data_IF_820731697604
#
_entry.id   IF_820731697604
#
_cell.length_a   1.000
_cell.length_b   1.000
_cell.length_c   1.000
_cell.angle_alpha   90.00
_cell.angle_beta   90.00
_cell.angle_gamma   90.00
#
_symmetry.space_group_name_H-M   'P 1'
#
loop_
_entity.id
_entity.type
_entity.pdbx_description
1 polymer ?
#
# COMPACT_ATOMS: atom_id res chain seq x y z
N UNK A 1 72.01 -7.80 51.49
CA UNK A 1 70.73 -7.46 51.65
C UNK A 1 70.37 -6.63 50.83
N UNK A 2 69.28 -8.00 50.33
CA UNK A 2 68.86 -7.82 48.68
C UNK A 2 67.75 -6.39 48.56
N UNK A 3 67.69 -4.97 48.31
CA UNK A 3 66.92 -4.30 47.79
C UNK A 3 65.75 -4.43 46.44
N UNK A 4 64.66 -4.97 47.26
CA UNK A 4 63.67 -5.14 46.05
C UNK A 4 63.06 -3.92 45.76
N UNK A 5 63.19 -3.42 44.11
CA UNK A 5 62.36 -2.07 43.50
C UNK A 5 60.65 -3.03 43.21
N UNK A 6 59.85 -2.93 43.71
CA UNK A 6 58.36 -2.90 43.13
C UNK A 6 58.58 -1.67 42.11
N UNK A 7 58.46 -2.07 40.87
CA UNK A 7 58.36 -1.16 39.75
C UNK A 7 56.75 -1.38 39.60
N UNK A 8 55.86 -0.03 39.72
CA UNK A 8 54.27 -0.04 39.82
C UNK A 8 54.02 -0.01 38.32
N UNK A 9 53.67 -0.65 37.65
CA UNK A 9 53.31 -0.43 36.60
C UNK A 9 51.92 0.12 36.28
N UNK A 10 51.61 1.16 36.36
CA UNK A 10 50.09 1.87 36.33
C UNK A 10 49.74 1.95 34.36
N UNK A 11 49.29 0.78 34.42
CA UNK A 11 48.89 0.70 33.57
C UNK A 11 47.67 1.58 32.74
N UNK A 12 48.08 2.31 32.24
CA UNK A 12 47.04 3.32 31.50
C UNK A 12 46.19 2.04 30.35
N UNK A 13 44.45 1.92 30.87
CA UNK A 13 44.13 1.16 29.93
C UNK A 13 43.27 2.69 29.48
N UNK A 14 43.59 2.85 28.74
CA UNK A 14 42.57 4.00 27.25
C UNK A 14 41.38 2.72 27.07
N UNK A 15 40.45 3.14 27.95
CA UNK A 15 39.01 2.57 27.26
C UNK A 15 38.94 3.34 25.97
N UNK A 16 39.33 2.87 24.95
CA UNK A 16 38.78 3.54 23.62
C UNK A 16 37.02 3.09 23.60
N UNK A 17 35.77 4.15 24.48
CA UNK A 17 34.87 4.40 24.22
C UNK A 17 34.43 4.07 22.39
N UNK A 18 34.06 3.17 21.93
CA UNK A 18 33.74 3.46 20.39
C UNK A 18 32.71 3.84 20.36
N UNK A 19 31.84 4.87 20.36
CA UNK A 19 30.89 4.87 20.09
C UNK A 19 29.95 4.30 18.91
N UNK A 20 29.33 2.94 19.34
CA UNK A 20 28.53 2.71 18.56
C UNK A 20 27.90 3.70 17.70
N UNK A 21 28.15 3.86 16.21
CA UNK A 21 27.00 4.73 15.31
C UNK A 21 26.18 4.33 14.85
N UNK A 22 25.13 5.11 15.54
CA UNK A 22 23.71 5.06 15.51
C UNK A 22 23.45 4.50 13.42
N UNK A 23 23.24 3.44 13.49
CA UNK A 23 22.45 2.90 11.61
C UNK A 23 21.78 4.39 11.29
N UNK A 24 22.27 5.00 10.21
CA UNK A 24 21.36 6.11 9.46
C UNK A 24 20.90 5.12 8.22
N UNK A 25 20.05 5.13 7.74
CA UNK A 25 18.97 4.84 6.23
C UNK A 25 19.75 5.98 5.48
N UNK A 26 19.61 7.14 5.57
CA UNK A 26 20.05 8.24 4.54
C UNK A 26 21.18 8.00 3.91
N UNK A 27 20.99 8.51 2.76
CA UNK A 27 22.82 7.82 1.65
C UNK A 27 23.79 8.67 2.44
N UNK A 28 24.92 8.25 2.79
CA UNK A 28 25.85 9.13 2.87
C UNK A 28 26.60 10.01 1.88
N UNK A 29 26.19 9.88 0.64
CA UNK A 29 26.36 10.80 -0.44
C UNK A 29 25.41 10.55 -1.24
N UNK A 30 25.69 11.85 -2.17
CA UNK A 30 24.38 12.02 -3.47
C UNK A 30 24.16 10.63 -3.84
N UNK A 31 22.41 10.54 -3.75
CA UNK A 31 22.27 9.24 -3.93
C UNK A 31 22.65 8.50 -5.74
N UNK A 32 22.47 7.25 -6.33
CA UNK A 32 22.16 7.03 -7.64
C UNK A 32 21.27 7.01 -7.55
N UNK A 33 19.81 7.50 -8.48
CA UNK A 33 18.70 7.27 -8.35
C UNK A 33 18.29 6.90 -9.92
N UNK A 34 17.72 5.85 -10.22
CA UNK A 34 17.29 5.07 -11.09
C UNK A 34 16.02 6.03 -12.06
N UNK A 35 15.01 6.52 -11.19
CA UNK A 35 14.33 7.55 -11.50
C UNK A 35 14.42 8.86 -12.27
N UNK A 36 13.88 8.72 -13.42
CA UNK A 36 13.74 10.29 -13.89
C UNK A 36 12.71 11.44 -13.83
N UNK A 37 13.05 12.48 -14.18
CA UNK A 37 12.25 13.41 -14.16
C UNK A 37 12.55 14.43 -12.52
N UNK A 38 11.38 15.65 -12.82
CA UNK A 38 11.90 16.19 -11.80
C UNK A 38 11.45 16.04 -10.36
N UNK A 39 10.15 14.55 -10.28
CA UNK A 39 9.94 13.96 -8.93
C UNK A 39 10.87 12.98 -9.01
N UNK A 40 11.87 12.59 -9.59
CA UNK A 40 12.69 11.57 -9.03
C UNK A 40 13.62 11.33 -7.66
N UNK A 41 13.40 12.24 -6.63
CA UNK A 41 13.35 11.90 -5.46
C UNK A 41 12.44 11.67 -4.16
N UNK A 42 11.51 11.69 -4.84
CA UNK A 42 10.33 11.14 -3.91
C UNK A 42 9.83 9.47 -4.74
N UNK A 43 9.65 8.34 -3.80
CA UNK A 43 8.80 6.83 -4.16
C UNK A 43 7.45 8.00 -4.06
N UNK A 44 7.00 7.11 -5.76
CA UNK A 44 5.99 7.25 -6.50
C UNK A 44 5.46 6.90 -5.70
N UNK A 45 4.94 5.79 -4.79
CA UNK A 45 3.80 4.70 -4.13
C UNK A 45 3.58 5.88 -2.45
N UNK A 46 4.37 6.53 -1.96
CA UNK A 46 4.19 6.96 -1.14
C UNK A 46 4.90 8.56 -0.13
N UNK A 47 5.46 9.16 -1.53
CA UNK A 47 5.81 10.36 -1.50
C UNK A 47 7.51 10.71 -0.59
N UNK A 48 7.38 9.77 0.14
CA UNK A 48 8.68 9.71 0.73
C UNK A 48 10.13 9.87 0.27
N UNK A 49 11.10 10.77 0.45
CA UNK A 49 12.00 11.06 0.05
C UNK A 49 13.20 9.96 -0.17
N UNK A 50 13.54 10.08 -1.11
CA UNK A 50 14.59 8.53 -1.66
C UNK A 50 16.47 9.00 -0.90
N UNK A 51 16.30 9.95 -0.70
CA UNK A 51 17.49 10.22 -0.03
C UNK A 51 17.43 10.23 1.30
N UNK A 52 16.25 10.33 2.00
CA UNK A 52 16.34 9.52 3.39
C UNK A 52 16.30 8.32 3.72
N UNK A 53 16.42 7.19 2.94
CA UNK A 53 15.47 6.09 2.71
C UNK A 53 16.31 5.50 1.67
N UNK A 54 17.52 5.94 1.34
CA UNK A 54 18.39 5.14 0.35
C UNK A 54 19.07 3.91 0.62
N UNK A 55 19.24 3.51 1.97
CA UNK A 55 19.74 1.89 2.23
C UNK A 55 18.78 1.11 2.35
N UNK A 56 17.04 1.83 2.36
CA UNK A 56 16.48 0.72 2.19
C UNK A 56 15.89 0.72 0.90
N UNK A 57 16.10 1.35 -0.10
CA UNK A 57 15.64 1.68 -1.55
C UNK A 57 15.74 0.33 -2.63
N UNK A 58 14.90 0.44 -2.67
CA UNK A 58 14.21 -0.99 -3.96
C UNK A 58 14.05 -0.17 -5.71
N UNK A 59 14.30 -0.83 -6.48
CA UNK A 59 13.69 -0.11 -7.98
C UNK A 59 13.57 -1.21 -8.73
N UNK A 60 12.80 -0.92 -9.94
CA UNK A 60 12.24 -1.74 -10.90
C UNK A 60 12.50 -0.82 -12.49
N UNK A 61 13.05 -1.72 -12.94
CA UNK A 61 13.51 -1.38 -14.19
C UNK A 61 12.21 -2.48 -14.97
N UNK A 62 11.59 -1.66 -16.00
CA UNK A 62 9.92 -2.18 -16.80
C UNK A 62 10.77 -2.37 -18.48
N UNK A 63 10.03 -3.18 -19.04
CA UNK A 63 10.19 -3.24 -20.50
C UNK A 63 10.39 -2.41 -21.52
N UNK A 64 9.41 -1.53 -21.36
CA UNK A 64 9.35 -0.20 -21.61
C UNK A 64 10.59 1.21 -21.47
N UNK A 65 11.44 0.73 -20.73
CA UNK A 65 12.48 1.42 -20.26
C UNK A 65 12.41 2.13 -18.93
N UNK A 66 10.95 2.57 -18.35
CA UNK A 66 10.69 2.93 -17.12
C UNK A 66 10.96 2.34 -16.28
N UNK A 67 11.78 3.11 -15.63
CA UNK A 67 12.50 3.15 -14.06
C UNK A 67 11.75 3.80 -12.79
N UNK A 68 10.96 3.14 -12.18
CA UNK A 68 10.98 3.14 -10.86
C UNK A 68 11.74 3.03 -9.51
N UNK A 69 12.27 3.88 -9.00
CA UNK A 69 12.67 3.96 -7.19
C UNK A 69 11.61 4.01 -6.30
N UNK A 70 11.54 3.46 -5.42
CA UNK A 70 10.98 3.34 -3.98
C UNK A 70 11.85 3.44 -2.70
N UNK A 71 10.87 4.02 -1.85
CA UNK A 71 11.95 4.12 0.20
C UNK A 71 12.33 2.62 0.19
N UNK A 72 11.46 1.67 -0.44
CA UNK A 72 11.45 -0.19 0.35
C UNK A 72 10.80 -0.94 0.13
N UNK A 73 11.37 -1.88 -0.11
CA UNK A 73 10.54 -3.37 -0.38
C UNK A 73 8.92 -3.86 -0.55
N UNK A 74 8.56 -3.06 1.05
CA UNK A 74 7.18 -2.96 1.05
C UNK A 74 6.72 -1.96 -0.13
N UNK A 75 7.58 -0.73 -0.54
CA UNK A 75 6.55 -0.16 -1.62
C UNK A 75 6.97 -0.51 -2.86
N UNK A 76 8.07 -1.40 -3.70
CA UNK A 76 7.81 -2.20 -4.14
C UNK A 76 6.55 -3.40 -4.27
N UNK A 77 6.35 -4.07 -3.08
CA UNK A 77 5.30 -4.89 -2.88
C UNK A 77 4.03 -4.52 -3.34
N UNK A 78 3.93 -3.02 -2.74
CA UNK A 78 2.44 -2.45 -2.76
C UNK A 78 2.61 -2.24 -4.97
N UNK A 79 3.59 -1.89 -5.38
CA UNK A 79 3.41 -1.40 -6.85
C UNK A 79 3.59 -2.65 -7.47
N UNK A 80 3.79 -3.73 -7.23
CA UNK A 80 3.76 -5.20 -7.67
C UNK A 80 2.82 -5.49 -8.62
N UNK A 81 1.67 -5.23 -8.17
CA UNK A 81 0.34 -6.22 -9.25
C UNK A 81 0.42 -5.36 -10.33
N UNK A 82 0.63 -3.78 -10.44
CA UNK A 82 0.67 -3.20 -11.77
C UNK A 82 2.05 -3.32 -12.59
N UNK A 83 2.96 -3.99 -11.97
CA UNK A 83 4.42 -3.89 -13.11
C UNK A 83 5.05 -5.53 -13.24
N UNK A 84 4.62 -5.96 -12.52
CA UNK A 84 4.74 -7.26 -12.65
C UNK A 84 5.00 -7.93 -13.85
N UNK A 85 4.16 -7.84 -14.90
CA UNK A 85 3.68 -8.09 -16.20
C UNK A 85 4.62 -7.61 -17.19
N UNK A 86 5.38 -6.57 -16.84
CA UNK A 86 6.46 -5.85 -17.81
C UNK A 86 7.63 -5.30 -17.03
N UNK A 87 7.87 -6.62 -15.71
CA UNK A 87 9.24 -6.26 -14.91
C UNK A 87 10.45 -7.13 -15.82
N UNK A 88 11.36 -6.39 -15.63
CA UNK A 88 12.86 -6.83 -16.51
C UNK A 88 13.52 -7.18 -15.36
N UNK A 89 13.49 -5.94 -14.37
CA UNK A 89 14.45 -5.89 -13.62
C UNK A 89 14.70 -5.52 -12.16
N UNK A 90 14.22 -6.15 -11.13
CA UNK A 90 14.59 -5.28 -9.17
C UNK A 90 16.44 -5.12 -8.81
N UNK A 91 15.96 -3.60 -8.71
CA UNK A 91 17.51 -3.46 -8.01
C UNK A 91 17.25 -3.23 -6.49
N UNK A 92 18.01 -3.06 -5.99
CA UNK A 92 18.10 -2.59 -4.21
C UNK A 92 19.62 -2.05 -4.20
N UNK A 93 19.85 -1.15 -3.44
CA UNK A 93 20.79 -0.26 -2.21
C UNK A 93 21.59 -0.91 -2.02
N UNK A 94 22.72 -1.28 -1.73
CA UNK A 94 23.38 -1.84 -1.08
C UNK A 94 24.14 -1.30 0.35
N UNK A 95 23.80 -1.73 1.51
CA UNK A 95 23.94 -1.11 2.90
C UNK A 95 25.09 -0.30 2.71
N UNK A 96 26.34 -1.15 2.85
CA UNK A 96 27.49 -0.68 2.52
C UNK A 96 27.91 0.42 1.90
N UNK A 97 28.28 -0.05 0.42
CA UNK A 97 28.81 0.40 -0.36
C UNK A 97 27.54 1.74 -0.90
N UNK A 98 26.34 1.43 -0.62
CA UNK A 98 25.67 2.67 -1.25
C UNK A 98 25.18 2.89 -3.25
N UNK A 99 25.51 1.58 -3.64
CA UNK A 99 25.37 1.39 -4.73
C UNK A 99 24.08 0.35 -5.02
N UNK A 100 23.62 0.74 -6.43
CA UNK A 100 22.69 -0.05 -6.34
C UNK A 100 22.72 -1.23 -7.28
N UNK A 101 22.69 -2.76 -6.78
CA UNK A 101 22.59 -4.10 -7.30
C UNK A 101 21.20 -4.95 -7.63
N UNK A 102 21.96 -6.27 -8.49
CA UNK A 102 20.84 -6.31 -8.56
C UNK A 102 20.30 -7.17 -7.60
N UNK A 103 19.17 -7.11 -7.09
CA UNK A 103 18.01 -7.73 -5.72
C UNK A 103 18.17 -9.40 -5.65
N UNK A 104 18.34 -9.95 -6.39
CA UNK A 104 17.96 -11.33 -7.09
C UNK A 104 19.05 -11.59 -5.93
N UNK A 105 19.99 -11.32 -6.49
CA UNK A 105 21.78 -11.93 -6.00
C UNK A 105 21.89 -11.18 -4.61
N UNK A 106 21.20 -10.36 -3.95
CA UNK A 106 21.27 -9.47 -2.57
C UNK A 106 21.10 -10.79 -1.34
N UNK A 107 22.14 -10.47 -0.28
CA UNK A 107 21.68 -11.00 1.15
C UNK A 107 20.98 -9.84 1.47
N UNK A 108 19.78 -10.70 2.46
CA UNK A 108 18.59 -9.61 2.62
C UNK A 108 19.33 -9.82 4.54
N UNK A 109 19.43 -9.46 5.70
CA UNK A 109 19.26 -9.03 6.78
C UNK A 109 17.38 -8.77 6.84
N UNK A 110 16.46 -9.77 7.98
CA UNK A 110 15.23 -9.60 8.06
C UNK A 110 15.18 -9.60 9.40
N UNK A 111 13.95 -8.65 9.90
CA UNK A 111 13.91 -8.28 11.21
C UNK A 111 14.57 -8.04 12.56
N UNK A 112 16.01 -7.40 11.58
CA UNK A 112 16.98 -6.98 12.75
C UNK A 112 16.06 -5.71 13.68
N UNK A 113 17.22 -5.19 14.52
CA UNK A 113 16.91 -3.72 15.41
C UNK A 113 16.63 -2.85 14.72
N UNK A 114 17.20 -2.70 13.67
CA UNK A 114 16.74 -1.73 12.74
C UNK A 114 15.37 -1.36 12.53
N UNK A 115 14.95 -0.13 12.69
CA UNK A 115 13.34 -0.37 12.44
C UNK A 115 12.90 -0.54 11.03
N UNK A 116 11.88 -1.02 10.14
CA UNK A 116 11.64 -1.20 8.91
C UNK A 116 11.52 0.29 8.48
N UNK A 117 11.59 0.61 7.18
CA UNK A 117 10.70 1.38 6.10
C UNK A 117 9.87 1.43 5.63
N UNK A 118 8.56 1.76 5.86
CA UNK A 118 7.25 1.40 5.82
C UNK A 118 6.54 -0.15 5.92
N UNK A 119 7.83 -0.89 6.53
CA UNK A 119 7.30 -1.62 7.52
C UNK A 119 7.70 -2.40 8.59
N UNK A 120 6.93 -3.08 9.67
CA UNK A 120 7.15 -3.36 10.81
C UNK A 120 8.67 -3.94 10.87
N UNK A 121 8.86 -4.90 9.86
CA UNK A 121 10.02 -5.84 10.04
C UNK A 121 10.75 -5.32 9.19
N UNK A 122 12.28 -4.80 9.18
CA UNK A 122 13.04 -4.51 8.46
C UNK A 122 13.66 -5.81 7.79
N UNK A 123 14.24 -5.44 6.31
CA UNK A 123 14.60 -5.82 5.44
C UNK A 123 15.58 -5.18 4.84
N UNK A 124 17.03 -5.47 5.17
CA UNK A 124 17.87 -4.42 4.86
C UNK A 124 19.03 -5.41 3.69
N UNK A 125 19.63 -4.90 2.87
CA UNK A 125 20.28 -6.06 1.54
C UNK A 125 21.61 -5.29 1.72
N UNK A 126 22.46 -6.53 1.21
CA UNK A 126 23.90 -6.39 1.34
C UNK A 126 24.50 -7.06 -0.04
N UNK A 127 25.39 -6.51 -0.42
CA UNK A 127 26.36 -7.20 -1.73
C UNK A 127 26.85 -8.66 -1.25
N UNK A 128 27.43 -8.41 -0.17
CA UNK A 128 28.01 -9.60 0.57
C UNK A 128 27.75 -10.31 1.46
N UNK A 129 27.69 -11.61 1.19
CA UNK A 129 27.29 -12.32 2.64
C UNK A 129 28.00 -11.78 4.16
N UNK A 130 29.14 -11.71 3.93
CA UNK A 130 30.47 -11.36 5.03
C UNK A 130 29.72 -10.21 5.43
N UNK A 131 29.00 -8.88 5.09
CA UNK A 131 28.98 -7.90 5.56
C UNK A 131 27.56 -8.00 6.17
N UNK A 132 26.74 -8.73 5.50
CA UNK A 132 25.42 -8.93 6.22
C UNK A 132 25.19 -10.09 7.52
N UNK A 133 26.12 -10.78 7.47
CA UNK A 133 26.96 -11.42 8.65
C UNK A 133 27.37 -10.55 9.96
N UNK A 134 28.01 -9.81 9.10
CA UNK A 134 29.08 -8.82 10.37
C UNK A 134 27.45 -7.50 10.71
N UNK A 135 26.60 -7.32 10.19
CA UNK A 135 25.80 -6.59 10.65
C UNK A 135 24.66 -7.13 11.46
N UNK A 136 24.62 -8.88 11.29
CA UNK A 136 23.73 -9.03 12.23
C UNK A 136 24.53 -9.19 13.51
N UNK A 137 25.82 -9.46 13.38
CA UNK A 137 26.11 -10.04 15.19
C UNK A 137 26.01 -8.79 15.54
N UNK A 138 25.44 -7.32 15.22
CA UNK A 138 25.71 -6.19 15.92
C UNK A 138 23.83 -5.97 16.10
N UNK A 139 23.18 -6.58 15.18
CA UNK A 139 21.62 -5.77 15.35
C UNK A 139 21.14 -7.09 15.36
N UNK A 140 21.31 -7.94 15.20
CA UNK A 140 20.46 -9.42 14.83
C UNK A 140 19.27 -9.77 13.88
N UNK A 141 18.82 -10.04 13.84
CA UNK A 141 17.79 -10.80 12.43
C UNK A 141 18.38 -12.00 11.90
N UNK A 142 17.43 -12.24 10.42
CA UNK A 142 17.82 -13.84 10.04
C UNK A 142 18.26 -13.49 8.68
N UNK A 143 19.38 -14.29 8.37
CA UNK A 143 19.73 -14.20 6.95
C UNK A 143 18.84 -14.58 6.28
N UNK A 144 18.66 -13.76 4.57
CA UNK A 144 17.68 -14.53 3.61
C UNK A 144 18.34 -13.89 2.37
N UNK A 145 17.40 -14.30 1.23
CA UNK A 145 17.36 -13.68 0.15
C UNK A 145 16.27 -12.61 -0.22
N UNK A 146 16.06 -12.38 -1.92
CA UNK A 146 15.23 -11.72 -2.41
C UNK A 146 14.02 -12.40 -2.20
N UNK A 147 13.57 -13.58 -2.41
CA UNK A 147 12.66 -13.82 -2.30
C UNK A 147 11.71 -14.39 -1.14
N UNK A 148 12.44 -14.56 0.30
CA UNK A 148 12.12 -14.86 1.02
C UNK A 148 11.95 -12.94 1.93
N UNK A 149 12.58 -12.38 1.93
CA UNK A 149 12.34 -10.87 1.68
C UNK A 149 10.98 -10.51 1.41
N UNK A 150 10.78 -10.61 -0.13
CA UNK A 150 9.77 -9.98 -1.19
C UNK A 150 8.57 -11.07 -0.17
N UNK A 151 8.43 -12.36 -0.30
CA UNK A 151 7.41 -12.56 0.52
C UNK A 151 6.86 -12.53 1.38
N UNK A 152 7.64 -12.07 2.72
CA UNK A 152 7.96 -11.24 4.03
C UNK A 152 7.00 -10.07 3.85
N UNK A 153 7.19 -9.14 2.87
CA UNK A 153 7.15 -7.51 2.34
C UNK A 153 5.65 -7.89 1.63
N UNK A 154 5.29 -8.73 0.96
CA UNK A 154 3.85 -9.35 0.20
C UNK A 154 2.79 -9.64 1.14
N UNK A 155 3.23 -10.36 2.37
CA UNK A 155 2.53 -11.28 3.59
C UNK A 155 2.34 -9.92 4.71
N UNK A 156 2.97 -9.37 4.63
CA UNK A 156 2.92 -8.07 5.70
C UNK A 156 2.07 -6.99 5.05
N UNK A 157 1.82 -6.28 4.08
CA UNK A 157 1.16 -5.61 3.61
C UNK A 157 -0.29 -4.73 4.16
N UNK A 158 -0.82 -5.64 4.51
CA UNK A 158 -2.22 -5.33 4.67
C UNK A 158 -1.96 -4.93 6.40
N UNK A 159 -1.08 -5.36 6.87
CA UNK A 159 -1.59 -5.32 8.44
C UNK A 159 -0.31 -3.74 8.24
N UNK A 160 0.88 -3.55 7.69
CA UNK A 160 1.46 -2.24 7.75
C UNK A 160 0.55 -1.36 6.94
N UNK A 161 -0.28 -1.54 6.47
CA UNK A 161 -1.53 -0.50 5.68
C UNK A 161 -2.03 0.33 6.75
N UNK A 162 -2.63 -0.84 7.74
CA UNK A 162 -3.42 -0.48 8.94
C UNK A 162 -2.76 0.49 10.07
N UNK A 163 -1.50 -0.08 10.12
CA UNK A 163 -0.68 0.62 11.21
C UNK A 163 -0.12 2.43 10.81
N UNK A 164 -0.10 2.31 9.26
CA UNK A 164 0.39 3.20 8.48
C UNK A 164 -0.86 4.43 8.58
N UNK A 165 -2.02 3.57 8.43
CA UNK A 165 -3.26 4.77 8.41
C UNK A 165 -3.38 4.83 9.63
N UNK A 166 -3.44 4.40 10.88
CA UNK A 166 -3.33 4.94 12.34
C UNK A 166 -2.25 6.24 11.94
N UNK A 167 -1.38 5.71 12.07
CA UNK A 167 -0.13 6.79 12.52
C UNK A 167 -0.34 7.97 11.39
N UNK A 168 -0.50 7.88 10.31
CA UNK A 168 -1.04 9.07 9.02
C UNK A 168 -2.07 9.80 10.05
N UNK A 169 -3.19 9.32 10.14
CA UNK A 169 -4.62 9.81 11.37
C UNK A 169 -4.10 10.78 12.49
N UNK A 170 -3.13 10.10 12.82
CA UNK A 170 -2.67 10.82 14.46
C UNK A 170 -2.17 11.88 14.45
N UNK A 171 -1.35 12.05 13.20
CA UNK A 171 -0.13 12.91 13.07
C UNK A 171 -0.21 13.65 11.51
N UNK A 172 -0.07 12.90 10.43
CA UNK A 172 0.30 13.73 8.86
C UNK A 172 -1.23 14.13 8.37
N UNK A 173 -2.19 13.68 8.46
CA UNK A 173 -3.48 13.85 8.07
C UNK A 173 -4.03 15.46 8.91
N UNK A 174 -3.89 15.61 10.29
CA UNK A 174 -4.21 16.96 10.64
C UNK A 174 -3.68 18.12 10.31
N UNK A 175 -1.95 17.77 10.39
CA UNK A 175 -1.19 18.35 10.03
C UNK A 175 -1.26 19.14 8.55
N UNK A 176 -1.61 18.33 7.49
CA UNK A 176 -1.99 18.17 6.18
C UNK A 176 -3.46 19.12 5.80
N UNK A 177 -4.21 19.24 6.54
CA UNK A 177 -5.38 19.43 6.75
C UNK A 177 -5.03 21.08 7.15
N UNK A 178 -4.57 21.48 8.24
CA UNK A 178 -4.42 22.85 8.99
C UNK A 178 -3.32 23.46 7.73
N UNK A 179 -2.62 22.75 7.18
CA UNK A 179 -1.39 23.19 6.12
C UNK A 179 -2.39 23.95 5.02
N UNK A 180 -3.54 22.96 4.84
CA UNK A 180 -4.66 23.16 3.37
C UNK A 180 -5.24 23.83 3.50
N UNK A 181 -6.21 24.41 4.42
CA UNK A 181 -6.69 25.67 5.20
C UNK A 181 -6.12 26.85 5.21
N UNK A 182 -4.73 26.75 5.72
CA UNK A 182 -4.39 27.93 6.08
C UNK A 182 -3.61 28.84 5.12
N UNK A 183 -2.88 27.83 4.46
CA UNK A 183 -1.64 28.33 3.31
C UNK A 183 -2.00 28.29 2.12
N UNK A 184 -2.67 27.07 1.55
CA UNK A 184 -2.78 26.83 0.33
C UNK A 184 -3.95 27.86 -0.50
N UNK A 185 -3.45 28.09 -1.86
CA UNK A 185 -4.49 28.58 -2.77
C UNK A 185 -4.94 27.39 -3.51
N UNK A 186 -6.55 27.24 -3.37
CA UNK A 186 -7.11 25.94 -3.79
C UNK A 186 -7.40 26.03 -4.65
N UNK A 187 -7.38 27.22 -5.69
CA UNK A 187 -7.42 26.98 -7.06
C UNK A 187 -6.62 26.64 -8.19
N UNK A 188 -5.21 26.73 -7.78
CA UNK A 188 -4.07 26.09 -8.13
C UNK A 188 -3.77 24.73 -8.53
N UNK A 189 -4.78 24.09 -7.19
CA UNK A 189 -4.79 23.05 -6.91
C UNK A 189 -5.74 21.70 -7.87
N UNK A 190 -5.33 21.04 -9.00
CA UNK A 190 -6.19 20.16 -9.58
C UNK A 190 -5.67 18.88 -9.26
N UNK A 191 -6.42 17.98 -8.01
CA UNK A 191 -6.23 16.94 -7.36
C UNK A 191 -5.76 15.67 -8.55
N UNK A 192 -6.60 15.44 -9.63
CA UNK A 192 -7.12 14.81 -10.87
C UNK A 192 -5.76 14.71 -11.56
N UNK A 193 -4.84 15.86 -11.80
CA UNK A 193 -4.07 16.14 -12.68
C UNK A 193 -2.43 15.14 -12.44
N UNK A 194 -2.75 14.40 -11.80
CA UNK A 194 -1.44 13.82 -11.13
C UNK A 194 -1.72 12.39 -11.43
N UNK A 195 -0.03 11.75 -12.00
CA UNK A 195 -0.42 10.06 -11.71
C UNK A 195 0.21 9.44 -10.62
N UNK A 196 1.24 10.49 -10.16
CA UNK A 196 1.73 9.98 -8.50
C UNK A 196 1.46 10.60 -7.95
N UNK A 197 1.93 10.59 -6.16
CA UNK A 197 1.80 11.69 -5.21
C UNK A 197 3.20 12.37 -5.12
N UNK A 198 4.05 11.38 -6.36
CA UNK A 198 5.27 12.55 -6.40
C UNK A 198 5.55 13.50 -7.19
N UNK A 199 4.42 13.65 -8.17
CA UNK A 199 4.03 14.52 -9.24
C UNK A 199 3.29 15.56 -8.40
N UNK A 200 2.15 15.07 -7.87
CA UNK A 200 1.92 16.09 -7.16
C UNK A 200 2.59 17.14 -5.68
N UNK A 201 3.37 16.41 -5.30
CA UNK A 201 4.38 16.93 -4.36
C UNK A 201 5.25 17.95 -4.79
N UNK A 202 5.87 17.56 -6.13
CA UNK A 202 6.66 18.25 -6.88
C UNK A 202 5.45 19.35 -7.00
N UNK A 203 4.99 19.52 -7.79
CA UNK A 203 3.88 20.54 -7.99
C UNK A 203 3.57 21.52 -6.72
N UNK A 204 3.11 21.07 -5.70
CA UNK A 204 2.90 21.61 -4.42
C UNK A 204 4.43 22.57 -4.19
N UNK A 205 5.31 22.11 -3.73
CA UNK A 205 6.77 22.75 -3.70
C UNK A 205 7.17 23.77 -4.84
N UNK A 206 6.89 23.46 -6.08
CA UNK A 206 7.02 24.39 -7.20
C UNK A 206 6.35 25.63 -7.13
N UNK A 207 5.24 25.01 -7.21
CA UNK A 207 4.13 26.50 -7.44
C UNK A 207 4.17 27.11 -6.29
N UNK A 208 4.70 26.77 -5.36
CA UNK A 208 4.26 27.46 -4.13
C UNK A 208 2.80 27.35 -3.60
N UNK A 209 2.00 26.67 -4.14
CA UNK A 209 0.73 26.43 -3.77
C UNK A 209 0.24 27.08 -2.38
N UNK A 210 1.18 26.36 -1.41
CA UNK A 210 0.76 25.94 0.00
C UNK A 210 1.86 26.79 0.65
N UNK A 211 2.58 28.23 -0.08
CA UNK A 211 3.63 28.63 0.72
C UNK A 211 4.75 27.57 0.67
N UNK A 212 6.21 28.26 1.25
CA UNK A 212 7.07 27.53 1.35
C UNK A 212 7.21 26.58 2.34
N UNK A 213 7.13 25.42 2.00
CA UNK A 213 7.11 24.19 3.00
C UNK A 213 8.24 23.14 3.35
N UNK A 214 8.52 22.92 4.73
CA UNK A 214 9.55 22.09 4.68
C UNK A 214 9.11 20.85 4.35
N UNK A 215 10.38 20.00 4.35
CA UNK A 215 9.99 19.20 3.98
C UNK A 215 9.18 17.66 4.33
N UNK A 216 8.80 18.02 5.60
CA UNK A 216 7.67 17.16 6.65
C UNK A 216 6.01 17.74 6.51
N UNK A 217 6.35 19.09 6.52
CA UNK A 217 5.05 19.91 5.97
C UNK A 217 4.62 19.61 4.76
N UNK A 218 5.99 19.39 3.34
CA UNK A 218 4.73 18.98 2.36
C UNK A 218 5.19 17.81 2.11
N UNK A 219 5.46 16.52 2.91
CA UNK A 219 4.97 15.35 2.82
C UNK A 219 3.35 15.20 3.35
N UNK A 220 3.13 15.96 4.73
CA UNK A 220 1.47 16.06 4.80
C UNK A 220 0.77 16.76 4.20
N UNK A 221 0.92 17.71 3.87
CA UNK A 221 0.36 18.48 2.61
C UNK A 221 -0.08 17.63 1.58
N UNK A 222 1.06 16.66 1.14
CA UNK A 222 0.56 15.82 0.25
C UNK A 222 -0.07 14.25 0.37
N UNK A 223 -0.22 14.24 1.32
CA UNK A 223 -0.71 12.86 1.74
C UNK A 223 -1.98 13.08 1.83
N UNK A 224 -2.51 14.59 2.75
CA UNK A 224 -3.41 14.67 2.99
C UNK A 224 -4.44 15.16 1.50
N UNK A 225 -3.71 15.82 0.56
CA UNK A 225 -3.78 16.40 -1.11
C UNK A 225 -4.44 15.20 -1.45
N UNK A 226 -3.49 13.91 -1.61
CA UNK A 226 -3.46 12.86 -2.28
C UNK A 226 -4.24 11.38 -2.20
N UNK A 227 -4.53 11.52 -0.37
CA UNK A 227 -5.01 10.28 0.12
C UNK A 227 -6.39 10.48 0.84
N UNK A 228 -6.65 11.71 1.00
CA UNK A 228 -8.18 12.34 1.43
C UNK A 228 -8.52 13.34 0.40
N UNK A 229 -8.24 14.23 0.26
CA UNK A 229 -8.81 15.26 -0.47
C UNK A 229 -9.54 14.82 -2.02
N UNK A 230 -8.56 14.15 -2.73
CA UNK A 230 -8.34 13.47 -3.94
C UNK A 230 -9.61 12.72 -4.20
N UNK A 231 -10.12 12.05 -3.24
CA UNK A 231 -10.83 11.40 -3.04
C UNK A 231 -12.42 12.22 -1.96
N UNK A 232 -11.80 13.56 -1.74
CA UNK A 232 -13.22 13.94 -0.77
C UNK A 232 -13.92 14.72 -1.51
N UNK A 233 -14.54 14.78 -2.88
CA UNK A 233 -15.11 15.31 -3.49
C UNK A 233 -16.17 14.20 -3.78
N UNK A 234 -15.70 12.88 -3.16
CA UNK A 234 -17.20 12.37 -2.72
C UNK A 234 -17.03 12.76 -0.97
N UNK A 235 -18.25 13.38 -0.06
CA UNK A 235 -17.84 13.11 0.94
C UNK A 235 -17.44 12.29 1.99
N UNK A 236 -16.28 12.70 2.51
CA UNK A 236 -15.45 11.64 3.26
C UNK A 236 -16.01 11.88 4.98
N UNK A 237 -16.82 11.45 5.32
CA UNK A 237 -16.67 10.60 6.74
C UNK A 237 -16.20 9.44 7.02
N UNK A 238 -14.41 9.35 7.58
CA UNK A 238 -14.22 8.37 7.95
C UNK A 238 -14.34 7.30 7.02
N UNK A 239 -13.53 6.96 6.23
CA UNK A 239 -13.04 5.53 5.14
C UNK A 239 -13.53 4.71 5.67
N UNK A 240 -15.33 3.97 5.63
CA UNK A 240 -15.56 2.95 6.30
C UNK A 240 -14.82 2.14 5.19
N UNK A 241 -14.03 0.99 5.08
CA UNK A 241 -13.80 -0.16 5.23
C UNK A 241 -14.98 -1.53 5.02
N UNK A 242 -15.65 -2.27 4.65
CA UNK A 242 -16.12 -3.18 4.78
C UNK A 242 -15.50 -4.33 5.95
N UNK A 243 -15.67 -4.10 7.33
CA UNK A 243 -14.99 -4.73 8.05
C UNK A 243 -15.54 -6.50 8.36
N UNK A 244 -14.41 -7.28 8.01
CA UNK A 244 -14.88 -8.75 7.59
C UNK A 244 -14.02 -9.45 9.10
N UNK A 245 -14.88 -10.29 9.91
CA UNK A 245 -14.68 -11.42 10.96
C UNK A 245 -13.69 -12.83 10.08
N UNK A 246 -13.18 -13.05 10.61
CA UNK A 246 -12.40 -14.19 10.35
C UNK A 246 -13.03 -15.61 10.20
N UNK A 247 -14.35 -15.62 11.15
CA UNK A 247 -15.17 -16.56 11.24
C UNK A 247 -16.08 -16.04 9.98
N UNK A 248 -16.36 -15.19 9.03
CA UNK A 248 -17.17 -14.99 8.30
C UNK A 248 -16.86 -15.50 6.68
N UNK A 249 -17.57 -16.34 6.43
CA UNK A 249 -17.91 -17.12 5.08
C UNK A 249 -18.64 -16.62 4.24
N UNK A 250 -18.37 -16.64 3.01
CA UNK A 250 -19.48 -15.90 2.07
C UNK A 250 -20.22 -16.97 1.99
N UNK A 251 -21.93 -17.02 1.98
CA UNK A 251 -22.81 -18.02 2.20
C UNK A 251 -22.91 -18.43 0.62
N UNK A 252 -22.52 -18.24 -0.35
CA UNK A 252 -22.72 -18.71 -2.21
C UNK A 252 -21.53 -20.08 -1.98
N UNK A 253 -20.01 -19.64 -2.08
CA UNK A 253 -18.95 -20.44 -2.38
C UNK A 253 -18.73 -21.11 -0.97
N UNK A 254 -18.47 -20.39 0.24
CA UNK A 254 -18.62 -20.70 1.43
C UNK A 254 -16.64 -20.32 2.09
N UNK A 255 -16.45 -19.57 0.85
CA UNK A 255 -14.83 -19.03 1.33
C UNK A 255 -14.60 -18.05 2.38
N UNK A 256 -13.70 -17.85 2.78
CA UNK A 256 -13.80 -17.09 3.84
C UNK A 256 -13.15 -15.65 3.44
N UNK A 257 -14.35 -14.93 3.73
CA UNK A 257 -13.85 -13.32 3.07
C UNK A 257 -13.02 -12.50 3.76
N UNK A 258 -12.48 -12.57 4.80
CA UNK A 258 -11.43 -11.94 5.19
C UNK A 258 -9.67 -11.98 4.92
N UNK A 259 -10.19 -13.17 3.61
CA UNK A 259 -8.98 -13.50 2.62
C UNK A 259 -8.83 -12.56 1.53
N UNK A 260 -10.07 -11.95 1.12
CA UNK A 260 -10.65 -10.93 0.09
C UNK A 260 -10.69 -9.53 0.23
N UNK A 261 -10.39 -8.73 1.32
CA UNK A 261 -10.68 -7.96 1.72
C UNK A 261 -10.61 -6.64 0.79
N UNK A 262 -10.02 -6.64 -0.52
CA UNK A 262 -10.08 -5.89 -1.71
C UNK A 262 -11.83 -6.07 -2.26
N UNK A 263 -12.13 -7.20 -2.29
CA UNK A 263 -13.31 -7.99 -3.03
C UNK A 263 -14.56 -7.72 -2.17
N UNK A 264 -14.25 -7.62 -1.03
CA UNK A 264 -15.59 -7.71 0.20
C UNK A 264 -16.59 -7.17 -0.26
N UNK A 265 -18.11 -7.44 -0.32
CA UNK A 265 -18.92 -7.11 -0.30
C UNK A 265 -20.11 -7.56 1.09
N UNK A 266 -20.80 -6.81 1.36
CA UNK A 266 -22.03 -7.05 2.69
C UNK A 266 -23.41 -7.04 2.28
N UNK A 267 -24.06 -7.85 2.16
CA UNK A 267 -25.78 -7.55 2.39
C UNK A 267 -25.84 -7.42 3.71
N UNK A 268 -27.13 -6.57 4.30
CA UNK A 268 -27.65 -6.62 5.55
C UNK A 268 -29.22 -6.33 5.21
N UNK A 269 -29.64 -7.14 5.87
CA UNK A 269 -31.41 -6.71 6.26
C UNK A 269 -31.66 -7.05 7.33
N UNK A 270 -33.36 -6.83 7.73
CA UNK A 270 -33.89 -7.73 8.93
C UNK A 270 -34.89 -8.09 8.40
N UNK A 271 -35.05 -9.64 9.07
CA UNK A 271 -36.11 -10.76 8.92
C UNK A 271 -37.03 -10.82 10.42
N UNK A 272 -37.87 -11.12 10.44
CA UNK A 272 -38.36 -11.12 11.95
C UNK A 272 -37.98 -10.57 13.12
N UNK A 273 -38.13 -9.52 13.11
CA UNK A 273 -37.25 -8.71 14.02
C UNK A 273 -35.61 -8.58 14.41
N UNK A 274 -35.30 -9.41 13.52
CA UNK A 274 -33.40 -9.65 13.70
C UNK A 274 -32.86 -9.09 12.32
N UNK A 275 -31.71 -8.28 12.97
CA UNK A 275 -30.80 -8.36 12.00
C UNK A 275 -29.97 -8.96 11.68
N UNK A 276 -29.90 -9.39 10.28
CA UNK A 276 -29.18 -10.56 9.64
C UNK A 276 -28.33 -9.37 8.71
N UNK A 277 -26.47 -10.29 8.79
CA UNK A 277 -25.55 -9.55 7.43
C UNK A 277 -24.78 -10.63 6.95
N UNK A 278 -24.57 -10.73 6.04
CA UNK A 278 -23.67 -11.60 4.82
C UNK A 278 -22.60 -11.20 4.79
N UNK A 279 -21.16 -11.00 4.45
CA UNK A 279 -20.25 -11.05 3.94
C UNK A 279 -20.19 -11.97 2.72
N UNK A 280 -19.74 -11.36 1.95
CA UNK A 280 -19.33 -12.06 0.23
C UNK A 280 -17.94 -11.60 0.07
N UNK A 281 -17.35 -12.44 -0.46
CA UNK A 281 -15.87 -12.56 -1.21
C UNK A 281 -15.70 -11.75 -2.80
N UNK A 282 -16.55 -11.11 -2.81
CA UNK A 282 -17.16 -11.04 -4.70
C UNK A 282 -18.35 -10.23 -4.65
N UNK A 283 -18.73 -8.98 -5.46
CA UNK A 283 -20.09 -8.56 -5.98
C UNK A 283 -20.87 -9.63 -6.66
N UNK A 284 -20.13 -10.31 -8.07
CA UNK A 284 -20.75 -11.65 -8.21
C UNK A 284 -21.50 -12.32 -7.27
N UNK A 285 -20.63 -12.78 -6.45
CA UNK A 285 -21.36 -14.05 -5.13
C UNK A 285 -22.83 -13.45 -4.37
N UNK A 286 -22.63 -11.90 -4.00
CA UNK A 286 -23.46 -10.69 -3.58
C UNK A 286 -24.68 -10.90 -4.70
N UNK A 287 -24.49 -10.90 -5.97
CA UNK A 287 -25.44 -10.68 -6.67
C UNK A 287 -25.93 -12.14 -7.06
N UNK A 288 -25.54 -13.14 -6.66
CA UNK A 288 -26.38 -14.42 -7.16
C UNK A 288 -27.36 -14.75 -5.72
N UNK A 289 -26.71 -14.26 -4.34
CA UNK A 289 -27.72 -14.36 -3.35
C UNK A 289 -28.71 -13.22 -3.21
N UNK A 290 -28.59 -12.17 -3.59
CA UNK A 290 -29.44 -11.50 -4.02
C UNK A 290 -30.68 -11.41 -4.71
N UNK A 291 -30.58 -12.01 -6.11
CA UNK A 291 -31.39 -12.86 -6.76
C UNK A 291 -31.76 -13.96 -6.38
N UNK A 292 -31.57 -14.37 -5.97
CA UNK A 292 -32.00 -15.59 -5.77
C UNK A 292 -31.37 -16.75 -4.30
N UNK A 293 -31.97 -15.59 -3.03
CA UNK A 293 -30.97 -16.31 -1.97
C UNK A 293 -31.69 -17.75 -1.79
N UNK A 294 -33.08 -18.48 -1.77
CA UNK A 294 -33.23 -19.65 -1.21
C UNK A 294 -32.64 -20.46 -1.95
N UNK A 295 -31.65 -20.38 -2.64
CA UNK A 295 -30.94 -21.43 -3.80
C UNK A 295 -29.77 -21.69 -2.92
N UNK A 296 -29.68 -20.92 -2.02
CA UNK A 296 -27.67 -20.99 -0.92
C UNK A 296 -28.39 -21.36 0.18
N UNK A 297 -29.47 -21.56 0.31
CA UNK A 297 -29.71 -22.33 1.95
C UNK A 297 -31.21 -21.78 2.41
N UNK A 298 -31.20 -21.66 3.28
CA UNK A 298 -32.95 -21.17 3.81
C UNK A 298 -33.44 -20.26 4.55
N UNK A 299 -32.81 -19.28 3.24
CA UNK A 299 -33.01 -17.84 3.00
C UNK A 299 -34.16 -17.23 2.29
N UNK A 300 -35.36 -16.17 3.20
CA UNK A 300 -35.90 -15.95 2.82
C UNK A 300 -35.40 -14.83 1.62
N UNK A 301 -36.42 -14.62 -0.20
CA UNK A 301 -35.43 -13.18 -1.02
C UNK A 301 -36.90 -12.00 -0.20
N UNK A 302 -36.59 -11.05 0.46
CA UNK A 302 -37.10 -9.87 0.70
C UNK A 302 -37.05 -9.10 -0.72
N UNK A 303 -37.73 -7.64 -0.52
CA UNK A 303 -38.28 -6.70 -1.13
C UNK A 303 -37.04 -5.76 -1.27
N UNK A 304 -36.47 -5.33 -2.59
CA UNK A 304 -35.08 -4.87 -3.01
C UNK A 304 -35.08 -4.00 -1.57
N UNK A 305 -36.08 -2.75 -1.60
CA UNK A 305 -35.87 -1.83 -0.41
C UNK A 305 -35.36 -1.97 0.65
N UNK A 306 -35.41 -3.68 1.59
CA UNK A 306 -35.46 -4.00 2.45
C UNK A 306 -33.84 -4.20 2.60
N UNK A 307 -32.79 -4.22 1.29
CA UNK A 307 -31.23 -4.75 1.50
C UNK A 307 -30.65 -3.08 1.53
N UNK A 308 -30.06 -3.25 2.89
CA UNK A 308 -28.82 -2.51 2.68
C UNK A 308 -27.37 -3.49 1.82
N UNK A 309 -27.14 -3.34 0.86
CA UNK A 309 -25.60 -3.42 -0.04
C UNK A 309 -24.68 -2.57 0.04
N UNK A 310 -23.77 -3.07 0.51
CA UNK A 310 -22.24 -2.33 0.36
C UNK A 310 -20.87 -2.93 -0.30
N UNK A 311 -20.88 -2.44 -1.48
CA UNK A 311 -19.66 -2.85 -2.24
C UNK A 311 -18.53 -1.98 -1.65
N UNK A 312 -17.10 -2.78 -1.72
CA UNK A 312 -15.51 -2.25 -1.82
C UNK A 312 -15.48 -1.30 -2.99
N UNK A 313 -14.77 -0.16 -3.02
CA UNK A 313 -14.56 0.55 -4.31
C UNK A 313 -13.45 -0.19 -4.67
N UNK A 314 -13.10 0.00 -5.69
CA UNK A 314 -12.21 -1.06 -6.72
C UNK A 314 -10.64 0.04 -6.28
N UNK A 315 -10.88 0.85 -6.58
CA UNK A 315 -9.48 2.03 -6.40
C UNK A 315 -9.21 2.54 -4.82
N UNK A 316 -10.30 3.13 -4.46
CA UNK A 316 -10.04 3.87 -3.21
C UNK A 316 -10.52 2.78 -1.97
N UNK A 317 -10.67 1.50 -1.98
CA UNK A 317 -11.09 0.58 -1.04
C UNK A 317 -12.38 1.16 -0.06
N UNK A 318 -13.45 1.91 -0.39
CA UNK A 318 -14.13 2.38 0.41
C UNK A 318 -15.19 1.50 0.70
N UNK A 319 -15.80 1.50 1.48
CA UNK A 319 -17.30 0.99 1.55
C UNK A 319 -18.23 1.89 1.06
N UNK A 320 -19.04 1.58 -0.31
CA UNK A 320 -20.20 2.35 -0.98
C UNK A 320 -21.29 1.77 -1.11
N UNK A 321 -22.24 2.64 -1.17
CA UNK A 321 -24.08 2.24 -1.13
C UNK A 321 -23.73 1.65 -3.04
N UNK A 322 -23.90 -0.07 -2.59
CA UNK A 322 -23.61 -1.06 -3.72
C UNK A 322 -25.03 -0.56 -4.66
N UNK A 323 -26.14 -0.34 -4.68
CA UNK A 323 -27.01 0.59 -5.35
C UNK A 323 -27.06 1.58 -6.44
N UNK A 324 -25.98 2.23 -6.29
CA UNK A 324 -25.59 3.47 -6.62
C UNK A 324 -24.31 3.33 -7.24
N UNK A 325 -23.84 2.20 -7.17
CA UNK A 325 -22.44 2.06 -7.59
C UNK A 325 -22.04 1.96 -9.09
N UNK A 326 -21.12 2.18 -9.81
CA UNK A 326 -20.84 1.92 -11.15
C UNK A 326 -20.26 0.79 -11.47
N UNK A 327 -20.34 -0.65 -11.97
CA UNK A 327 -19.81 -1.99 -12.14
C UNK A 327 -19.68 -2.30 -13.87
N UNK A 328 -18.13 -2.32 -13.82
CA UNK A 328 -17.31 -2.74 -14.88
C UNK A 328 -17.66 -4.15 -15.26
N UNK A 329 -18.09 -4.51 -16.12
CA UNK A 329 -17.66 -6.06 -16.57
C UNK A 329 -16.85 -6.49 -17.61
N UNK A 330 -16.52 -7.74 -17.49
CA UNK A 330 -15.84 -8.03 -19.20
C UNK A 330 -14.53 -7.63 -19.02
N UNK A 331 -14.01 -7.34 -17.66
CA UNK A 331 -12.11 -6.65 -18.01
C UNK A 331 -11.40 -8.06 -17.64
N UNK A 332 -10.06 -7.66 -17.92
CA UNK A 332 -9.15 -8.45 -17.34
C UNK A 332 -8.49 -8.53 -16.10
N UNK A 333 -9.75 -7.85 -15.07
CA UNK A 333 -9.43 -8.13 -13.95
C UNK A 333 -10.14 -9.42 -13.13
N UNK A 334 -9.48 -10.12 -12.72
CA UNK A 334 -10.53 -11.25 -11.91
C UNK A 334 -10.60 -10.59 -10.43
N UNK A 335 -11.86 -11.28 -10.04
CA UNK A 335 -12.18 -11.52 -8.51
C UNK A 335 -11.81 -12.93 -8.14
N UNK A 336 -12.02 -13.56 -6.75
CA UNK A 336 -11.67 -14.48 -6.29
C UNK A 336 -12.75 -16.13 -7.02
N UNK A 337 -13.68 -15.31 -7.48
CA UNK A 337 -14.54 -16.37 -8.14
C UNK A 337 -14.34 -16.32 -9.82
N UNK A 338 -13.40 -15.87 -9.77
CA UNK A 338 -13.02 -15.30 -11.27
C UNK A 338 -13.60 -14.33 -12.16
N UNK A 339 -14.47 -13.99 -13.05
CA UNK A 339 -14.85 -12.48 -13.48
C UNK A 339 -15.85 -11.89 -13.03
N UNK A 340 -16.09 -10.92 -12.86
CA UNK A 340 -16.53 -9.89 -11.64
C UNK A 340 -17.14 -8.66 -11.84
N UNK A 341 -18.07 -8.15 -11.44
CA UNK A 341 -18.63 -7.27 -11.36
C UNK A 341 -17.93 -5.91 -10.37
N UNK A 342 -16.93 -5.30 -11.24
CA UNK A 342 -15.95 -4.44 -10.35
C UNK A 342 -16.48 -3.25 -9.59
N UNK A 343 -17.02 -2.81 -8.86
CA UNK A 343 -17.57 -1.64 -8.63
C UNK A 343 -17.08 -0.46 -8.11
N UNK A 344 -17.49 0.56 -8.39
CA UNK A 344 -16.98 2.15 -8.61
C UNK A 344 -17.43 2.54 -7.95
N UNK A 345 -17.35 4.14 -7.21
CA UNK A 345 -18.43 4.76 -6.67
C UNK A 345 -18.63 6.32 -8.18
N UNK A 346 -18.17 5.89 -8.65
CA UNK A 346 -18.41 7.16 -9.91
C UNK A 346 -18.14 6.42 -11.24
N UNK A 347 -18.82 6.93 -12.10
CA UNK A 347 -18.65 7.00 -13.72
C UNK A 347 -17.68 7.02 -13.95
N UNK A 348 -17.05 8.23 -13.36
CA UNK A 348 -15.51 8.53 -14.09
C UNK A 348 -14.36 7.35 -14.01
N UNK A 349 -14.13 7.18 -13.04
CA UNK A 349 -13.20 5.73 -12.22
C UNK A 349 -13.63 4.32 -12.97
N UNK A 350 -15.17 4.25 -13.37
CA UNK A 350 -15.55 3.13 -13.92
C UNK A 350 -14.92 3.67 -15.47
N UNK A 351 -15.07 4.24 -15.72
CA UNK A 351 -14.53 4.46 -17.92
C UNK A 351 -13.08 4.53 -17.48
N UNK A 352 -12.35 5.15 -16.37
CA UNK A 352 -10.79 5.10 -16.28
C UNK A 352 -10.36 3.71 -16.62
N UNK A 353 -10.83 2.45 -15.56
CA UNK A 353 -10.93 1.11 -15.51
C UNK A 353 -11.26 0.85 -16.70
N UNK A 354 -12.10 0.50 -17.24
CA UNK A 354 -13.01 0.20 -18.74
C UNK A 354 -12.07 0.09 -19.64
N UNK A 355 -11.49 1.71 -19.90
CA UNK A 355 -9.91 1.27 -20.53
C UNK A 355 -9.11 0.63 -20.43
N UNK A 356 -8.29 0.92 -19.24
CA UNK A 356 -6.91 -0.10 -18.88
C UNK A 356 -7.38 -1.52 -18.60
N UNK A 357 -8.64 -1.94 -17.92
CA UNK A 357 -8.27 -3.29 -17.97
C UNK A 357 -9.28 -3.89 -18.93
N UNK A 358 -9.74 -3.37 -20.25
CA UNK A 358 -10.56 -3.86 -20.89
C UNK A 358 -11.58 -4.19 -20.77
N UNK A 359 -12.11 -3.63 -19.82
CA UNK A 359 -13.84 -3.93 -19.89
C UNK A 359 -14.80 -4.06 -21.15
N UNK A 360 -15.90 -4.66 -20.99
CA UNK A 360 -16.43 -4.86 -22.12
C UNK A 360 -17.83 -3.95 -21.76
N UNK A 361 -18.36 -2.81 -20.05
CA UNK A 361 -19.52 -2.44 -20.45
C UNK A 361 -19.43 -1.78 -18.76
N UNK A 362 -20.14 -0.91 -19.24
CA UNK A 362 -20.57 0.25 -17.27
C UNK A 362 -21.99 -0.53 -16.94
N UNK A 363 -22.70 -0.92 -15.97
CA UNK A 363 -23.85 -1.20 -15.31
C UNK A 363 -24.08 -0.52 -14.43
N UNK A 364 -25.54 0.32 -14.49
CA UNK A 364 -25.86 0.33 -13.21
C UNK A 364 -26.89 -0.94 -12.36
N UNK A 365 -26.64 -0.94 -10.86
CA UNK A 365 -27.46 -2.38 -10.16
C UNK A 365 -28.34 -2.65 -10.78
N UNK A 366 -29.24 -1.65 -11.04
CA UNK A 366 -31.26 -2.40 -11.61
C UNK A 366 -30.64 -2.97 -12.96
N UNK A 367 -29.52 -3.00 -13.81
CA UNK A 367 -29.53 -3.59 -15.10
C UNK A 367 -28.91 -4.61 -15.13
N UNK A 368 -28.42 -5.20 -13.53
CA UNK A 368 -27.49 -6.71 -13.13
C UNK A 368 -28.65 -7.09 -13.37
N UNK A 369 -29.27 -8.60 -14.61
CA UNK A 369 -29.89 -9.44 -14.20
C UNK A 369 -29.02 -10.98 -13.29
N UNK A 370 -30.20 -11.57 -13.04
CA UNK A 370 -29.66 -12.72 -12.25
C UNK A 370 -29.13 -13.74 -13.63
N UNK A 371 -29.39 -13.50 -14.94
CA UNK A 371 -29.01 -14.45 -16.21
C UNK A 371 -27.63 -13.57 -16.40
N UNK A 372 -27.34 -12.45 -16.22
CA UNK A 372 -25.92 -11.74 -16.61
C UNK A 372 -25.06 -12.11 -15.38
N UNK A 373 -25.56 -12.18 -14.28
CA UNK A 373 -24.58 -13.08 -13.32
C UNK A 373 -24.77 -13.89 -13.81
N UNK A 374 -24.93 -14.63 -13.98
CA UNK A 374 -24.64 -16.90 -14.11
C UNK A 374 -24.02 -16.41 -15.38
N UNK A 375 -23.94 -15.60 -16.11
CA UNK A 375 -23.15 -15.66 -17.65
C UNK A 375 -21.41 -15.41 -17.02
N UNK A 376 -21.08 -14.44 -16.12
CA UNK A 376 -19.86 -14.56 -15.59
C UNK A 376 -19.46 -15.40 -14.76
N UNK A 377 -19.86 -17.08 -14.80
CA UNK A 377 -19.53 -18.08 -14.49
C UNK A 377 -18.62 -18.93 -15.79
N UNK A 378 -19.20 -17.81 -16.73
CA UNK A 378 -18.43 -19.26 -18.18
C UNK A 378 -16.65 -18.22 -18.27
#
# INVERSE_FOLDING_TARGET
>A
MVKRWIMVCLGLLLGTMMYAQEFSKVASKEPELIQKGEDKLYCPICGMNLKQYYKTSHGAILSDGTAKQYCSIRCLAADWEAIEARLVKVVVTDVVSEKLIDAKEAFYVIGSKIPGTMSQVSKLAFEKEADAVAFMKENGGELGRFENAFAKAKASLSDDVDEFIKKKQKGMYPMGEKIYHKACDKEKIHLHDFNTISELKIFVKKSQACGELEEKELQAVSLYLWEILRFAEHNHTHKSVIHVEKSEKCPVCGMFVYKYPKWAARMSYEENGKKMSHAFDGVKDLLKFYHNPSQWGNYTKLNDEAYTILVSDYYTQEAIDGKKAFYVIGSDTYGPMGKEFIPFATLKSAQSFLKDHKGSEILSFDKISEALVYAQDK
#
